data_IF_779102027310
#
_entry.id   IF_779102027310
#
_cell.length_a   1.000
_cell.length_b   1.000
_cell.length_c   1.000
_cell.angle_alpha   90.00
_cell.angle_beta   90.00
_cell.angle_gamma   90.00
#
_symmetry.space_group_name_H-M   'P 1'
#
loop_
_entity.id
_entity.type
_entity.pdbx_description
1 polymer ?
#
# COMPACT_ATOMS: atom_id res chain seq x y z
N UNK A 1 7.97 -37.14 -11.65
CA UNK A 1 8.38 -35.83 -12.14
C UNK A 1 7.27 -34.57 -11.65
N UNK A 2 7.71 -33.52 -11.18
CA UNK A 2 7.26 -32.52 -10.61
C UNK A 2 7.20 -31.29 -11.93
N UNK A 3 5.83 -31.00 -11.99
CA UNK A 3 5.72 -30.11 -12.91
C UNK A 3 5.03 -28.60 -12.08
N UNK A 4 5.31 -27.76 -11.31
CA UNK A 4 4.62 -26.92 -11.04
C UNK A 4 3.79 -25.88 -11.52
N UNK A 5 2.37 -25.61 -10.84
CA UNK A 5 1.36 -24.67 -11.49
C UNK A 5 1.40 -23.67 -10.51
N UNK A 6 2.19 -22.54 -10.79
CA UNK A 6 2.20 -21.10 -10.37
C UNK A 6 2.20 -20.31 -11.22
N UNK A 7 1.16 -20.30 -12.69
CA UNK A 7 1.19 -19.44 -13.48
C UNK A 7 0.45 -18.06 -12.43
N UNK A 8 1.19 -16.77 -12.87
CA UNK A 8 0.80 -15.99 -11.75
C UNK A 8 -0.41 -15.43 -12.69
N UNK A 9 -1.74 -15.39 -12.68
CA UNK A 9 -3.07 -15.06 -13.34
C UNK A 9 -2.33 -13.18 -13.90
N UNK A 10 -2.28 -13.10 -15.07
CA UNK A 10 -2.63 -11.91 -14.96
C UNK A 10 -3.56 -10.83 -14.72
N UNK A 11 -3.64 -10.20 -13.74
CA UNK A 11 -4.52 -9.09 -12.96
C UNK A 11 -5.11 -8.56 -14.01
N UNK A 12 -5.92 -9.33 -14.60
CA UNK A 12 -7.49 -8.18 -15.70
C UNK A 12 -8.46 -7.26 -14.87
N UNK A 13 -7.43 -6.69 -14.26
CA UNK A 13 -8.59 -5.09 -13.81
C UNK A 13 -8.62 -3.79 -14.41
N UNK A 14 -9.90 -3.67 -14.77
CA UNK A 14 -10.17 -2.23 -15.81
C UNK A 14 -9.62 -1.09 -15.59
N UNK A 15 -8.27 -0.41 -16.34
CA UNK A 15 -7.17 0.25 -16.57
C UNK A 15 -7.68 1.68 -15.91
N UNK A 16 -9.16 1.60 -15.03
CA UNK A 16 -9.67 2.71 -14.80
C UNK A 16 -11.03 2.67 -13.85
N UNK A 17 -9.99 1.81 -12.84
CA UNK A 17 -10.98 1.64 -11.18
C UNK A 17 -9.67 1.48 -10.12
N UNK A 18 -10.19 2.44 -8.71
CA UNK A 18 -9.77 1.98 -7.45
C UNK A 18 -9.71 1.00 -6.96
N UNK A 19 -11.22 0.33 -7.09
CA UNK A 19 -12.05 -0.92 -6.51
C UNK A 19 -11.55 -2.36 -6.62
N UNK A 20 -10.38 -2.33 -6.39
CA UNK A 20 -9.46 -3.47 -5.60
C UNK A 20 -8.99 -3.89 -6.51
N UNK A 21 -7.92 -2.94 -7.00
CA UNK A 21 -6.36 -3.26 -7.37
C UNK A 21 -5.45 -2.95 -6.41
N UNK A 22 -5.46 -2.49 -5.23
CA UNK A 22 -4.46 -2.64 -4.06
C UNK A 22 -3.20 -2.27 -4.15
N UNK A 23 -2.71 -1.87 -5.80
CA UNK A 23 -1.12 -1.75 -5.62
C UNK A 23 -0.68 -0.98 -5.20
N UNK A 24 -0.89 0.30 -5.40
CA UNK A 24 0.09 1.11 -4.36
C UNK A 24 0.18 0.64 -2.86
N UNK A 25 -0.93 0.10 -2.05
CA UNK A 25 -1.22 -0.11 -0.88
C UNK A 25 -0.24 -1.37 -0.71
N UNK A 26 -0.22 -2.10 -1.55
CA UNK A 26 0.76 -3.24 -1.65
C UNK A 26 2.27 -2.96 -1.67
N UNK A 27 2.85 -1.72 -2.13
CA UNK A 27 4.04 -1.22 -2.23
C UNK A 27 4.67 0.45 -1.30
N UNK A 28 3.44 0.57 -0.44
CA UNK A 28 3.64 1.80 0.03
C UNK A 28 3.92 1.66 1.72
N UNK A 29 4.14 0.38 2.33
CA UNK A 29 4.42 0.18 4.04
C UNK A 29 3.62 0.90 4.58
N UNK A 30 3.78 2.36 4.99
CA UNK A 30 2.54 3.08 5.80
C UNK A 30 1.59 4.19 4.77
N UNK A 31 0.47 4.69 4.98
CA UNK A 31 -0.60 5.18 4.32
C UNK A 31 0.82 6.71 4.21
N UNK A 32 0.82 6.48 2.20
CA UNK A 32 1.46 7.17 1.62
C UNK A 32 1.87 8.62 2.37
N UNK A 33 3.10 8.93 2.25
CA UNK A 33 3.46 10.40 2.91
C UNK A 33 3.59 10.40 4.75
N UNK A 34 4.53 9.49 5.38
CA UNK A 34 5.02 10.08 6.88
C UNK A 34 3.63 11.10 7.08
N UNK A 35 2.64 10.51 7.78
CA UNK A 35 1.79 11.42 8.14
C UNK A 35 1.95 12.67 8.66
N UNK A 36 1.76 13.80 7.85
CA UNK A 36 2.02 15.32 8.42
C UNK A 36 1.20 14.88 9.53
N UNK A 37 1.94 15.67 10.64
CA UNK A 37 1.54 15.65 12.40
C UNK A 37 -0.38 16.48 12.18
N UNK A 38 -0.46 17.32 11.21
CA UNK A 38 -1.55 17.82 11.54
C UNK A 38 -3.01 16.95 10.73
N UNK A 39 -2.52 15.57 9.94
CA UNK A 39 -3.29 14.78 9.64
C UNK A 39 -3.76 14.09 11.24
N UNK A 40 -2.80 13.56 11.99
CA UNK A 40 -3.09 13.01 13.17
C UNK A 40 -3.82 13.78 14.20
N UNK A 41 -4.18 14.32 13.56
CA UNK A 41 -5.39 15.40 14.98
C UNK A 41 -6.38 15.32 14.45
N UNK A 42 -7.21 14.79 13.15
CA UNK A 42 -7.85 14.65 13.15
C UNK A 42 -8.79 13.16 12.75
N UNK A 43 -7.66 12.05 13.03
CA UNK A 43 -7.67 10.56 13.17
C UNK A 43 -8.39 10.25 14.47
N UNK A 44 -9.24 9.35 14.76
CA UNK A 44 -9.40 8.82 16.14
C UNK A 44 -7.98 8.09 17.12
N UNK A 45 -8.37 7.65 18.05
CA UNK A 45 -7.46 7.81 19.09
C UNK A 45 -6.90 6.30 18.73
N UNK A 46 -7.77 5.27 18.78
CA UNK A 46 -7.46 3.96 18.00
C UNK A 46 -6.11 3.88 17.01
N UNK A 47 -6.94 4.66 15.80
CA UNK A 47 -5.94 4.69 14.46
C UNK A 47 -4.47 5.47 15.08
N UNK A 48 -4.69 6.59 15.43
CA UNK A 48 -3.42 7.41 15.90
C UNK A 48 -1.91 6.15 16.28
N UNK A 49 -2.75 5.57 17.53
CA UNK A 49 -1.80 4.49 18.17
C UNK A 49 -1.50 3.72 17.20
N UNK A 50 -2.30 3.20 16.34
CA UNK A 50 -2.00 1.67 15.47
C UNK A 50 -0.50 2.18 14.66
N UNK A 51 -0.74 3.63 14.05
CA UNK A 51 0.31 4.44 13.57
C UNK A 51 1.58 4.50 14.57
N UNK A 52 0.97 5.01 15.34
CA UNK A 52 2.71 5.22 16.78
C UNK A 52 3.14 4.02 16.64
N UNK A 53 2.72 2.76 17.32
CA UNK A 53 2.94 1.46 16.89
C UNK A 53 3.94 0.84 16.02
N UNK A 54 3.33 1.43 14.79
CA UNK A 54 4.17 0.89 13.54
C UNK A 54 5.61 1.57 13.51
N UNK A 55 5.38 2.97 14.13
CA UNK A 55 6.41 3.89 13.32
C UNK A 55 7.36 4.10 14.99
N UNK A 56 7.38 3.13 15.35
CA UNK A 56 8.05 2.98 16.50
C UNK A 56 8.84 1.56 16.09
N UNK A 57 8.34 0.80 15.87
CA UNK A 57 9.10 -0.46 15.18
C UNK A 57 9.95 -0.09 13.58
N UNK A 58 9.73 1.15 13.18
CA UNK A 58 10.71 1.46 12.39
C UNK A 58 11.39 2.09 12.90
N UNK A 59 11.49 2.84 14.24
CA UNK A 59 12.69 3.69 14.64
C UNK A 59 13.48 2.31 15.10
N UNK A 60 12.59 1.06 15.39
CA UNK A 60 13.72 0.28 16.45
C UNK A 60 14.44 -0.59 15.56
N UNK A 61 13.81 -0.80 14.58
CA UNK A 61 14.08 -1.36 13.35
C UNK A 61 15.95 -0.73 12.36
N UNK A 62 15.39 0.43 12.27
CA UNK A 62 15.79 1.45 11.33
C UNK A 62 15.52 1.66 9.88
N UNK A 63 14.43 0.41 9.34
CA UNK A 63 14.19 0.18 8.47
C UNK A 63 12.62 0.81 8.14
N UNK A 64 12.01 1.58 7.28
CA UNK A 64 10.30 1.62 6.93
C UNK A 64 9.86 0.72 6.60
N UNK A 65 8.73 0.28 6.50
CA UNK A 65 7.84 -0.61 6.31
C UNK A 65 8.28 -1.05 4.42
N UNK A 66 8.12 0.37 3.80
CA UNK A 66 8.27 -0.41 3.04
C UNK A 66 9.87 -0.55 2.27
N UNK A 67 10.82 -0.08 3.00
CA UNK A 67 12.22 -0.65 3.26
C UNK A 67 12.23 -2.27 3.38
N UNK A 68 11.36 -2.64 3.84
CA UNK A 68 11.25 -4.30 4.76
C UNK A 68 10.22 -5.04 4.08
N UNK A 69 9.86 -4.37 2.49
CA UNK A 69 8.70 -4.61 1.56
C UNK A 69 7.74 -5.63 1.96
N UNK A 70 7.38 -4.71 3.33
CA UNK A 70 5.58 -4.85 3.70
C UNK A 70 4.95 -3.44 3.25
N UNK A 71 3.09 -4.34 3.53
CA UNK A 71 2.30 -3.27 2.45
C UNK A 71 1.84 -2.20 3.56
N UNK A 72 0.92 -1.19 3.26
CA UNK A 72 0.49 -0.28 3.97
C UNK A 72 -0.60 -1.27 5.26
N UNK A 73 -0.06 -0.59 5.95
CA UNK A 73 -1.17 -0.88 7.42
C UNK A 73 -1.96 -0.93 7.54
N UNK A 74 -2.93 -0.27 6.90
CA UNK A 74 -4.08 0.07 6.21
C UNK A 74 -4.80 -0.78 5.41
N UNK A 75 -3.93 -1.47 4.62
CA UNK A 75 -3.91 -2.56 3.47
C UNK A 75 -5.03 -3.88 3.54
N UNK A 76 -5.91 -3.65 3.39
CA UNK A 76 -6.83 -5.07 3.18
C UNK A 76 -6.19 -5.96 1.89
N UNK A 77 -5.73 -7.32 2.33
CA UNK A 77 -5.37 -7.92 1.20
C UNK A 77 -6.52 -8.83 0.73
N UNK A 78 -7.31 -8.83 1.06
CA UNK A 78 -8.74 -9.80 0.67
C UNK A 78 -9.20 -9.14 -0.02
N UNK A 79 -9.94 -8.27 0.11
CA UNK A 79 -10.81 -7.20 -0.60
C UNK A 79 -9.83 -5.97 -1.81
N UNK A 80 -8.32 -5.92 -1.27
CA UNK A 80 -7.43 -5.20 -1.85
C UNK A 80 -8.14 -3.70 -2.52
N UNK A 81 -8.72 -3.55 -0.80
CA UNK A 81 -9.35 -1.87 -0.38
C UNK A 81 -8.28 -1.26 0.97
N UNK A 82 -8.37 -0.43 1.33
CA UNK A 82 -8.12 -0.17 2.61
C UNK A 82 -9.16 0.09 3.24
N UNK A 83 -8.70 -0.64 4.42
CA UNK A 83 -9.52 -1.14 6.42
C UNK A 83 -9.79 0.86 6.53
N UNK A 84 -9.19 1.69 6.39
CA UNK A 84 -9.51 2.89 6.69
C UNK A 84 -10.00 4.53 5.30
N UNK A 85 -11.28 3.77 4.82
CA UNK A 85 -11.52 4.64 3.66
C UNK A 85 -11.67 6.03 4.24
N UNK A 86 -12.35 6.11 4.97
CA UNK A 86 -13.02 7.63 5.27
C UNK A 86 -11.73 8.16 5.90
N UNK A 87 -10.53 7.45 6.99
CA UNK A 87 -9.41 8.59 7.46
C UNK A 87 -8.22 8.36 6.63
N UNK A 88 -8.90 8.03 5.28
CA UNK A 88 -7.42 7.54 3.70
C UNK A 88 -7.01 9.22 3.73
N UNK A 89 -5.37 9.28 3.98
CA UNK A 89 -5.03 10.49 3.04
C UNK A 89 -5.03 11.05 2.00
N UNK A 90 -5.47 12.41 1.77
CA UNK A 90 -5.46 12.90 0.65
C UNK A 90 -4.87 12.87 -0.71
N UNK A 91 -3.40 12.62 -0.21
CA UNK A 91 -2.46 12.38 -1.18
C UNK A 91 -2.82 10.83 -2.40
N UNK A 92 -3.52 9.53 -1.33
CA UNK A 92 -4.01 8.56 -1.53
C UNK A 92 -5.07 8.93 -2.29
N UNK A 93 -6.45 9.52 -2.21
CA UNK A 93 -7.87 9.68 -2.72
C UNK A 93 -7.14 10.18 -3.78
N UNK A 94 -6.25 11.52 -3.78
CA UNK A 94 -6.16 12.23 -5.32
C UNK A 94 -5.59 11.50 -6.57
N UNK A 95 -4.92 10.29 -6.62
CA UNK A 95 -4.05 9.65 -7.15
C UNK A 95 -4.87 9.28 -8.35
N UNK A 96 -4.68 9.96 -9.94
CA UNK A 96 -5.47 9.87 -10.88
C UNK A 96 -5.11 8.75 -11.24
N UNK A 97 -6.26 7.77 -11.92
CA UNK A 97 -6.28 6.79 -12.26
C UNK A 97 -5.98 6.71 -14.02
N UNK A 98 -4.71 5.91 -13.55
CA UNK A 98 -4.03 6.29 -14.96
C UNK A 98 -2.91 7.16 -15.40
N UNK A 99 -3.34 7.70 -14.03
CA UNK A 99 -1.65 9.00 -14.08
C UNK A 99 -0.30 8.41 -13.80
N UNK A 100 0.40 9.05 -13.74
CA UNK A 100 1.84 8.69 -13.50
C UNK A 100 2.13 8.01 -12.25
N UNK A 101 1.62 8.70 -11.06
CA UNK A 101 1.89 7.78 -9.92
C UNK A 101 0.87 6.43 -10.11
N UNK A 102 0.11 6.09 -10.86
CA UNK A 102 -1.03 4.80 -10.82
C UNK A 102 0.01 3.92 -11.99
N UNK A 103 0.46 3.83 -12.72
CA UNK A 103 1.09 3.65 -13.74
C UNK A 103 2.34 2.88 -13.23
N UNK A 104 3.12 3.55 -12.11
CA UNK A 104 4.28 3.54 -11.85
C UNK A 104 4.28 2.72 -10.97
N UNK A 105 3.30 2.51 -10.36
CA UNK A 105 3.58 1.20 -9.47
C UNK A 105 2.69 0.14 -9.83
N UNK A 106 1.82 -0.21 -11.01
CA UNK A 106 1.56 -0.85 -11.94
C UNK A 106 2.50 -1.66 -12.42
N UNK A 107 3.50 -0.84 -13.27
CA UNK A 107 4.81 -1.48 -14.12
C UNK A 107 5.53 -2.00 -13.04
N UNK A 108 5.94 -1.16 -11.47
CA UNK A 108 6.58 -1.73 -10.43
C UNK A 108 6.64 -3.00 -10.41
N UNK A 109 5.06 -3.38 -10.12
CA UNK A 109 4.91 -4.44 -9.64
C UNK A 109 5.02 -5.99 -10.47
N UNK A 110 4.64 -5.48 -12.10
CA UNK A 110 4.61 -6.28 -13.25
C UNK A 110 6.01 -6.59 -13.62
N UNK A 111 6.92 -5.66 -12.83
CA UNK A 111 8.29 -6.09 -13.16
C UNK A 111 8.78 -7.36 -12.40
N UNK A 112 9.36 -8.32 -13.29
CA UNK A 112 10.19 -9.47 -12.39
C UNK A 112 10.66 -9.28 -10.74
N UNK A 113 10.05 -9.58 -9.64
CA UNK A 113 10.98 -9.17 -8.80
C UNK A 113 12.27 -9.67 -8.53
N UNK A 114 13.15 -9.13 -8.71
CA UNK A 114 14.18 -10.51 -8.63
C UNK A 114 14.67 -10.79 -7.38
N UNK A 115 15.27 -12.18 -7.11
CA UNK A 115 15.66 -12.69 -6.32
C UNK A 115 17.38 -12.35 -5.81
N UNK A 116 17.46 -10.99 -4.38
CA UNK A 116 18.45 -11.03 -4.24
C UNK A 116 18.58 -10.89 -2.71
#
# INVERSE_FOLDING_TARGET
MLGGGSMTEPIDLPPFSCEGCGVCCEEQGLPPGYLVPALLLHLPEALREEIAFHQEEERQTGRTRHARELPCIWYDVETKRCRHYEYRPDICREVPIGGSSCLFWRERRAAPQGDG
#
